data_IF_768668270028
#
_entry.id   IF_768668270028
#
_cell.length_a   1.000
_cell.length_b   1.000
_cell.length_c   1.000
_cell.angle_alpha   90.00
_cell.angle_beta   90.00
_cell.angle_gamma   90.00
#
_symmetry.space_group_name_H-M   'P 1'
#
loop_
_entity.id
_entity.type
_entity.pdbx_description
1 polymer ?
#
# COMPACT_ATOMS: atom_id res chain seq x y z
N UNK A 1 2.96 5.43 -10.77
CA UNK A 1 3.82 4.79 -10.01
C UNK A 1 5.50 5.71 -11.07
N UNK A 2 5.39 4.98 -12.35
CA UNK A 2 5.84 6.11 -12.86
C UNK A 2 5.70 7.36 -13.37
N UNK A 3 5.02 8.33 -13.57
CA UNK A 3 4.36 9.84 -12.92
C UNK A 3 5.50 10.27 -11.61
N UNK A 4 5.56 9.20 -10.90
CA UNK A 4 6.67 9.37 -9.42
C UNK A 4 8.01 9.10 -9.43
N UNK A 5 8.33 8.42 -10.76
CA UNK A 5 9.61 7.58 -10.45
C UNK A 5 10.12 6.85 -10.04
N UNK A 6 8.72 5.92 -9.44
CA UNK A 6 9.00 5.05 -8.76
C UNK A 6 8.57 3.51 -9.41
N UNK A 7 9.17 2.62 -9.37
CA UNK A 7 8.99 1.34 -9.69
C UNK A 7 8.18 0.48 -8.93
N UNK A 8 7.80 -0.92 -9.26
CA UNK A 8 6.81 -1.90 -8.77
C UNK A 8 7.38 -2.38 -7.71
N UNK A 9 8.90 -2.84 -7.43
CA UNK A 9 9.02 -3.85 -6.34
C UNK A 9 9.73 -2.89 -5.10
N UNK A 10 10.29 -1.00 -5.48
CA UNK A 10 9.70 -0.15 -4.41
C UNK A 10 8.72 0.22 -3.77
N UNK A 11 7.50 0.30 -4.78
CA UNK A 11 6.45 0.95 -4.50
C UNK A 11 5.80 -0.42 -3.38
N UNK A 12 6.13 -2.08 -3.83
CA UNK A 12 5.91 -3.12 -2.86
C UNK A 12 6.30 -3.37 -1.95
N UNK A 13 8.19 -3.11 -1.87
CA UNK A 13 8.61 -2.87 -0.65
C UNK A 13 8.48 -1.91 0.23
N UNK A 14 8.46 -0.67 -0.06
CA UNK A 14 7.92 0.43 0.81
C UNK A 14 6.24 0.62 1.65
N UNK A 15 5.14 0.05 0.85
CA UNK A 15 3.54 -0.27 1.42
C UNK A 15 3.85 -1.64 2.24
N UNK A 16 4.70 -2.53 2.18
CA UNK A 16 4.85 -3.94 3.16
C UNK A 16 5.59 -3.36 4.46
N UNK A 17 6.56 -2.30 4.48
CA UNK A 17 7.12 -1.47 5.50
C UNK A 17 6.33 -0.56 6.47
N UNK A 18 4.86 -0.22 5.81
CA UNK A 18 4.00 0.25 6.98
C UNK A 18 2.67 -0.56 7.00
N UNK A 19 3.00 -2.15 6.56
CA UNK A 19 1.79 -2.42 6.74
C UNK A 19 0.59 -2.47 5.79
N UNK A 20 1.01 -1.78 4.41
CA UNK A 20 -0.13 -2.22 3.27
C UNK A 20 0.63 -3.17 2.16
N UNK A 21 -0.01 -4.44 2.46
CA UNK A 21 0.88 -5.25 1.50
C UNK A 21 0.03 -5.29 0.26
N UNK A 22 0.52 -5.12 -1.22
CA UNK A 22 0.56 -5.43 -2.51
C UNK A 22 1.34 -6.29 -3.08
N UNK A 23 0.92 -6.33 -4.32
CA UNK A 23 1.63 -7.11 -5.60
C UNK A 23 2.62 -5.85 -6.23
N UNK A 24 3.81 -6.36 -6.51
CA UNK A 24 3.93 -5.72 -8.20
C UNK A 24 3.81 -6.28 -8.70
N UNK A 25 3.46 -5.85 -10.14
CA UNK A 25 2.68 -6.37 -11.61
C UNK A 25 3.06 -5.96 -12.64
N UNK A 26 3.38 -6.52 -13.55
CA UNK A 26 3.47 -5.98 -14.93
C UNK A 26 2.31 -5.43 -15.65
N UNK A 27 2.68 -4.28 -16.11
CA UNK A 27 1.64 -3.53 -17.23
C UNK A 27 2.03 -3.52 -18.28
N UNK A 28 0.85 -3.02 -18.96
CA UNK A 28 0.81 -2.90 -20.97
C UNK A 28 2.25 -2.20 -21.12
N UNK A 29 2.94 -2.73 -21.59
CA UNK A 29 4.12 -2.12 -22.53
C UNK A 29 4.94 -1.83 -21.18
N UNK A 30 4.90 -2.67 -20.36
CA UNK A 30 6.23 -2.13 -19.12
C UNK A 30 7.48 -1.99 -19.44
N UNK A 31 8.45 -0.78 -19.45
CA UNK A 31 9.36 -0.78 -19.65
C UNK A 31 10.03 -1.25 -18.48
N UNK A 32 9.71 -1.88 -17.55
CA UNK A 32 10.95 -2.65 -16.59
C UNK A 32 11.29 -3.91 -16.64
N UNK A 33 12.01 -4.82 -16.13
CA UNK A 33 12.05 -6.11 -16.48
C UNK A 33 10.91 -6.80 -15.38
N UNK A 34 10.44 -8.04 -15.91
CA UNK A 34 9.49 -8.51 -14.90
C UNK A 34 9.69 -8.77 -13.05
N UNK A 35 11.15 -8.76 -12.98
CA UNK A 35 11.37 -8.86 -11.60
C UNK A 35 10.75 -7.38 -11.04
N UNK A 36 11.43 -6.04 -11.65
CA UNK A 36 11.26 -4.74 -11.21
C UNK A 36 9.52 -4.62 -11.30
N UNK A 37 9.37 -4.44 -12.40
CA UNK A 37 7.68 -4.34 -12.60
C UNK A 37 7.38 -2.68 -12.54
N UNK A 38 6.33 -2.09 -13.54
CA UNK A 38 6.32 -0.55 -13.67
C UNK A 38 4.89 -0.43 -12.55
N UNK A 39 4.33 -1.46 -11.96
CA UNK A 39 3.10 -1.29 -11.65
C UNK A 39 3.10 -1.74 -10.43
N UNK A 40 1.33 -1.81 -8.92
CA UNK A 40 0.93 -2.75 -8.68
C UNK A 40 -0.41 -2.76 -8.56
N UNK A 41 -0.40 -3.98 -7.84
CA UNK A 41 -1.92 -4.38 -8.34
C UNK A 41 -2.90 -4.24 -6.66
N UNK A 42 -3.98 -3.81 -6.46
CA UNK A 42 -4.47 -3.22 -5.66
C UNK A 42 -6.09 -4.42 -5.64
N UNK A 43 -6.59 -5.00 -4.39
CA UNK A 43 -7.73 -5.95 -4.24
C UNK A 43 -8.15 -5.44 -2.60
N UNK A 44 -9.79 -5.01 -3.07
CA UNK A 44 -10.54 -5.33 -1.89
C UNK A 44 -10.95 -6.15 -1.26
N UNK A 45 -11.46 -7.30 -1.48
CA UNK A 45 -12.27 -8.44 -1.15
C UNK A 45 -11.47 -8.69 0.28
N UNK A 46 -9.66 -8.14 0.86
CA UNK A 46 -9.19 -8.55 2.02
C UNK A 46 -9.50 -7.25 2.76
N UNK A 47 -9.75 -6.49 2.46
CA UNK A 47 -10.56 -5.26 3.27
C UNK A 47 -11.96 -5.10 3.86
N UNK A 48 -12.86 -5.37 2.77
CA UNK A 48 -14.17 -5.61 2.51
C UNK A 48 -14.49 -6.60 3.82
N UNK A 49 -14.29 -7.81 3.66
CA UNK A 49 -14.20 -9.08 4.30
C UNK A 49 -14.25 -8.98 5.52
N UNK A 50 -13.31 -7.75 5.85
CA UNK A 50 -12.81 -7.45 7.55
C UNK A 50 -14.39 -6.09 8.03
N UNK A 51 -14.71 -5.63 7.19
CA UNK A 51 -16.04 -4.71 7.33
C UNK A 51 -15.42 -3.23 7.34
N UNK A 52 -14.59 -3.40 6.20
CA UNK A 52 -14.01 -1.54 5.79
C UNK A 52 -14.77 -0.74 4.98
N UNK A 53 -15.71 0.11 5.05
CA UNK A 53 -15.95 0.62 3.65
C UNK A 53 -15.64 1.60 3.49
N UNK A 54 -16.08 2.65 2.11
CA UNK A 54 -15.67 4.00 1.38
C UNK A 54 -14.91 4.81 2.60
N UNK A 55 -14.92 5.07 3.57
CA UNK A 55 -14.39 6.00 4.41
C UNK A 55 -12.83 5.48 4.45
N UNK A 56 -12.78 4.18 5.21
CA UNK A 56 -11.27 3.71 5.18
C UNK A 56 -10.57 3.50 3.93
N UNK A 57 -11.51 3.01 2.62
CA UNK A 57 -10.39 2.98 0.97
C UNK A 57 -10.26 4.52 1.22
N UNK A 58 -10.81 5.38 1.55
CA UNK A 58 -10.29 6.78 1.50
C UNK A 58 -8.98 7.19 2.17
N UNK A 59 -8.97 6.62 3.00
CA UNK A 59 -7.42 7.24 4.00
C UNK A 59 -6.47 5.94 3.59
N UNK A 60 -7.01 5.19 3.22
CA UNK A 60 -5.79 3.70 2.96
C UNK A 60 -5.18 4.34 2.05
N UNK A 61 -6.18 4.79 0.78
CA UNK A 61 -5.69 5.39 -0.77
C UNK A 61 -4.56 6.39 -0.16
N UNK A 62 -4.85 7.84 0.94
CA UNK A 62 -3.75 8.45 1.08
C UNK A 62 -2.66 8.22 1.87
N UNK A 63 -2.55 7.10 2.49
CA UNK A 63 -1.46 6.77 3.67
C UNK A 63 -0.54 5.45 2.20
N UNK A 64 -1.09 5.38 0.85
CA UNK A 64 -0.40 4.70 -0.25
C UNK A 64 0.26 5.99 -0.52
N UNK A 65 -0.32 7.09 -0.83
CA UNK A 65 0.18 7.77 -1.40
C UNK A 65 0.85 8.46 -1.14
N UNK A 66 1.34 8.87 0.35
CA UNK A 66 2.17 9.42 1.75
C UNK A 66 3.19 8.31 1.45
N UNK A 67 3.09 7.27 1.75
CA UNK A 67 4.26 6.40 2.22
C UNK A 67 5.26 6.35 0.33
N UNK A 68 4.67 6.27 -0.70
CA UNK A 68 5.02 6.60 -1.91
C UNK A 68 6.06 7.87 -1.95
N UNK A 69 5.50 8.55 -1.58
CA UNK A 69 5.93 10.16 -1.76
C UNK A 69 7.04 10.44 -0.82
N UNK A 70 7.29 9.89 0.32
CA UNK A 70 8.25 9.88 1.26
C UNK A 70 8.34 8.87 2.46
N UNK A 71 9.10 7.78 0.44
CA UNK A 71 9.71 6.55 1.09
C UNK A 71 10.73 6.29 1.95
N UNK A 72 11.64 7.50 1.77
CA UNK A 72 12.97 7.94 1.96
C UNK A 72 12.67 8.74 3.49
N UNK A 73 11.88 9.41 4.11
CA UNK A 73 11.64 9.52 5.41
C UNK A 73 10.86 9.14 6.78
N UNK A 74 11.73 8.12 7.40
CA UNK A 74 11.80 7.41 8.46
C UNK A 74 10.42 7.51 9.35
N UNK A 75 10.52 9.27 9.80
CA UNK A 75 9.25 9.68 10.64
C UNK A 75 7.95 9.49 9.97
N UNK A 76 8.04 9.70 8.67
CA UNK A 76 6.64 9.43 7.81
C UNK A 76 6.30 8.23 7.73
N UNK A 77 7.31 7.18 7.79
CA UNK A 77 6.69 5.81 7.47
C UNK A 77 6.14 5.76 8.64
N UNK A 78 6.65 5.66 9.85
CA UNK A 78 6.71 5.58 11.32
C UNK A 78 5.47 5.87 11.40
N UNK A 79 4.84 7.22 11.38
CA UNK A 79 3.44 7.94 11.38
C UNK A 79 2.21 6.70 10.94
N UNK A 80 2.42 6.48 9.50
CA UNK A 80 1.62 5.91 8.87
C UNK A 80 1.42 4.19 8.94
N UNK A 81 2.73 3.87 9.89
CA UNK A 81 2.74 2.44 10.38
C UNK A 81 1.65 2.45 11.28
N UNK A 82 1.76 3.83 12.18
CA UNK A 82 0.87 3.44 13.74
C UNK A 82 -0.58 3.76 12.93
N UNK A 83 -0.71 4.52 12.24
CA UNK A 83 -2.21 4.84 12.05
C UNK A 83 -2.63 3.52 11.12
N UNK A 84 -2.09 3.06 10.57
CA UNK A 84 -2.52 1.48 9.43
C UNK A 84 -2.85 0.83 10.57
N UNK A 85 -1.90 0.54 11.74
CA UNK A 85 -2.04 -0.58 12.63
C UNK A 85 -3.03 -0.32 13.31
N UNK A 86 -3.57 1.00 13.99
CA UNK A 86 -4.82 1.54 14.31
C UNK A 86 -6.35 1.31 13.88
N UNK A 87 -5.91 1.28 12.35
CA UNK A 87 -7.43 1.06 11.78
C UNK A 87 -7.21 -0.38 11.97
N UNK A 88 -6.40 -1.57 11.35
CA UNK A 88 -6.59 -3.04 11.86
C UNK A 88 -7.24 -3.17 12.81
N UNK A 89 -6.27 -3.03 14.26
CA UNK A 89 -7.30 -3.32 15.35
C UNK A 89 -8.55 -2.76 15.48
N UNK A 90 -9.15 -2.03 14.89
CA UNK A 90 -10.99 -1.64 14.62
C UNK A 90 -11.43 -2.67 13.83
N UNK A 91 -10.84 -3.64 13.30
CA UNK A 91 -11.47 -4.41 11.97
C UNK A 91 -10.61 -5.50 12.28
N UNK A 92 -10.62 -6.83 13.05
CA UNK A 92 -9.75 -7.88 13.56
C UNK A 92 -10.17 -8.68 12.46
N UNK A 93 -9.30 -9.99 12.34
CA UNK A 93 -9.42 -10.59 11.36
C UNK A 93 -10.34 -12.16 11.99
N UNK A 94 -10.30 -12.04 13.01
CA UNK A 94 -11.17 -13.12 14.03
C UNK A 94 -11.36 -12.56 14.68
N UNK A 95 -12.81 -12.61 14.99
CA UNK A 95 -13.28 -12.05 16.53
C UNK A 95 -12.63 -12.94 17.76
N UNK A 96 -12.69 -12.02 18.93
CA UNK A 96 -12.34 -13.48 19.90
C UNK A 96 -13.10 -14.30 20.34
#
# INVERSE_FOLDING_TARGET
LRSKDISGDVAEKTLESVGIVVNRNVIPGDPQSPDVTSGIRIGSPGITTRGMGNAEVDQIVKWIDTALVNGDKPHVLENVTEEVAGLCKQFPVYGD
#
